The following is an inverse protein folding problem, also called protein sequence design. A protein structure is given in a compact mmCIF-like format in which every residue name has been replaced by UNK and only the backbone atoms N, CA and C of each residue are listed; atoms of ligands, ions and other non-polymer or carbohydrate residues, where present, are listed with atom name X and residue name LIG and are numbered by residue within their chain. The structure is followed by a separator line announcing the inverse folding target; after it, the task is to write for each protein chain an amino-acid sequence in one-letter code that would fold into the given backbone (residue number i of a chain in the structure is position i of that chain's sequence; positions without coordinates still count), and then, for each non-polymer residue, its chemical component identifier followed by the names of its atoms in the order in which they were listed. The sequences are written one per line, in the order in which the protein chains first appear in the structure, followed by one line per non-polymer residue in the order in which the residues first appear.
data_IF_610155651850
#
_entry.id   IF_610155651850
#
_cell.length_a   1.000
_cell.length_b   1.000
_cell.length_c   1.000
_cell.angle_alpha   90.00
_cell.angle_beta   90.00
_cell.angle_gamma   90.00
#
_symmetry.space_group_name_H-M   'P 1'
#
loop_
_entity.id
_entity.type
_entity.pdbx_description
1 polymer ?
#
# COMPACT_ATOMS: atom_id res chain seq x y z
N UNK A 1 19.12 -7.77 -1.62
CA UNK A 1 19.18 -6.06 -1.58
C UNK A 1 17.75 -6.06 -1.42
N UNK A 2 16.65 -6.73 -1.98
CA UNK A 2 15.80 -6.65 -1.61
C UNK A 2 14.76 -6.59 -0.33
N UNK A 3 15.81 -7.98 0.47
CA UNK A 3 15.13 -8.88 1.29
C UNK A 3 15.53 -7.83 2.72
N UNK A 4 16.70 -6.97 2.63
CA UNK A 4 16.90 -5.82 3.81
C UNK A 4 16.48 -4.56 3.84
N UNK A 5 15.77 -4.44 2.96
CA UNK A 5 14.85 -3.15 2.68
C UNK A 5 13.57 -3.18 3.01
N UNK A 6 12.62 -4.64 2.80
CA UNK A 6 11.87 -5.33 3.21
C UNK A 6 11.60 -5.63 5.00
N UNK A 7 12.69 -6.06 5.20
CA UNK A 7 13.07 -6.13 6.75
C UNK A 7 13.24 -4.68 7.47
N UNK A 8 13.92 -3.68 7.09
CA UNK A 8 14.17 -2.46 7.58
C UNK A 8 12.11 -1.78 7.53
N UNK A 9 11.83 -1.88 6.49
CA UNK A 9 10.57 -1.27 5.99
C UNK A 9 9.66 -2.10 7.50
N UNK A 10 9.63 -3.28 7.52
CA UNK A 10 8.85 -4.10 8.34
C UNK A 10 9.54 -3.70 9.39
N UNK A 11 10.25 -3.47 9.98
CA UNK A 11 10.51 -2.87 11.37
C UNK A 11 10.50 -1.44 12.00
N UNK A 12 10.05 -0.60 11.00
CA UNK A 12 10.05 0.86 10.89
C UNK A 12 8.34 0.85 11.14
N UNK A 13 7.74 -0.18 10.85
CA UNK A 13 6.26 -0.14 10.64
C UNK A 13 6.33 -0.76 12.26
N UNK A 14 7.08 -1.55 12.47
CA UNK A 14 6.18 -1.96 13.66
C UNK A 14 7.09 -1.47 14.93
N UNK A 15 7.71 -0.41 14.63
CA UNK A 15 7.89 0.96 15.71
C UNK A 15 7.36 1.97 15.86
N UNK A 16 6.90 2.25 14.37
CA UNK A 16 5.80 3.61 14.67
C UNK A 16 4.16 2.91 15.27
N UNK A 17 3.93 1.45 14.55
CA UNK A 17 2.89 1.12 15.48
C UNK A 17 2.82 1.04 17.10
N UNK A 18 4.01 0.71 17.36
CA UNK A 18 4.47 0.78 19.00
C UNK A 18 3.98 1.79 19.32
N UNK A 19 4.72 3.18 18.76
CA UNK A 19 4.42 4.09 19.58
C UNK A 19 3.21 5.08 19.18
N UNK A 20 2.46 4.37 18.41
CA UNK A 20 0.85 4.75 17.99
C UNK A 20 0.49 4.54 19.35
N UNK A 21 0.41 2.95 19.06
CA UNK A 21 -0.53 2.20 20.24
C UNK A 21 0.11 3.09 21.93
N UNK A 22 1.11 3.17 22.53
CA UNK A 22 1.22 3.87 23.09
C UNK A 22 1.34 5.50 23.58
N UNK A 23 1.08 6.18 22.61
CA UNK A 23 0.54 7.16 22.87
C UNK A 23 -0.73 8.23 21.97
N UNK A 24 -1.64 7.21 21.71
CA UNK A 24 -2.82 7.08 21.39
C UNK A 24 -3.85 5.81 21.53
N UNK A 25 -3.92 5.15 22.40
CA UNK A 25 -4.62 4.14 22.88
C UNK A 25 -6.00 3.71 22.43
N UNK A 26 -7.02 4.79 23.02
CA UNK A 26 -8.06 4.73 22.95
C UNK A 26 -8.61 5.16 21.32
N UNK A 27 -7.88 6.42 20.86
CA UNK A 27 -8.61 7.28 19.90
C UNK A 27 -8.12 6.61 18.44
N UNK A 28 -7.43 5.24 18.08
CA UNK A 28 -6.90 4.90 16.36
C UNK A 28 -6.74 3.36 16.80
N UNK A 29 -8.12 3.07 16.47
CA UNK A 29 -7.77 1.32 15.54
C UNK A 29 -7.12 0.65 14.91
N UNK A 30 -6.11 0.93 14.44
CA UNK A 30 -5.07 0.24 13.49
C UNK A 30 -5.14 -0.47 12.86
N UNK A 31 -6.20 -1.44 12.93
CA UNK A 31 -6.65 -2.57 12.06
C UNK A 31 -7.79 -1.64 11.07
N UNK A 32 -8.79 -0.88 11.83
CA UNK A 32 -9.59 0.37 10.60
C UNK A 32 -8.21 0.98 9.83
N UNK A 33 -7.23 1.62 10.39
CA UNK A 33 -6.59 2.30 9.35
C UNK A 33 -6.36 1.72 8.80
N UNK A 34 -5.64 0.51 8.66
CA UNK A 34 -4.85 -0.67 7.50
C UNK A 34 -5.80 -0.64 6.77
N UNK A 35 -7.20 -1.64 7.02
CA UNK A 35 -7.93 -1.58 6.13
C UNK A 35 -8.60 -0.29 5.23
N UNK A 36 -8.92 1.14 5.74
CA UNK A 36 -9.16 1.83 4.98
C UNK A 36 -7.67 2.04 3.88
N UNK A 37 -6.23 1.92 4.58
CA UNK A 37 -5.36 2.10 3.59
C UNK A 37 -5.38 1.13 2.36
N UNK A 38 -5.31 -0.43 2.52
CA UNK A 38 -5.89 -1.12 1.83
C UNK A 38 -6.82 -0.44 0.31
N UNK A 39 -8.28 -0.35 0.96
CA UNK A 39 -9.07 0.05 -0.02
C UNK A 39 -8.77 1.34 -0.56
N UNK A 40 -8.31 2.52 -0.52
CA UNK A 40 -7.72 3.46 -1.07
C UNK A 40 -6.32 3.11 -1.78
N UNK A 41 -5.57 2.06 -1.76
CA UNK A 41 -4.86 1.82 -2.52
C UNK A 41 -5.44 0.75 -3.78
N UNK A 42 -6.41 0.17 -2.96
CA UNK A 42 -6.90 -0.54 -4.93
C UNK A 42 -7.70 0.09 -5.39
N UNK A 43 -8.28 1.13 -4.95
CA UNK A 43 -9.01 2.25 -5.75
C UNK A 43 -8.03 2.85 -6.78
N UNK A 44 -6.96 3.39 -6.33
CA UNK A 44 -5.65 3.72 -7.15
C UNK A 44 -4.75 3.08 -8.05
N UNK A 45 -4.99 1.50 -7.66
CA UNK A 45 -4.02 0.59 -8.89
C UNK A 45 -5.29 0.70 -9.69
N UNK A 46 -6.59 0.80 -9.48
CA UNK A 46 -7.53 0.13 -10.59
C UNK A 46 -7.74 1.77 -11.58
N UNK A 47 -7.95 2.93 -10.95
CA UNK A 47 -7.75 4.36 -11.49
C UNK A 47 -6.44 4.15 -12.46
N UNK A 48 -5.20 3.63 -12.11
CA UNK A 48 -3.94 3.24 -13.02
C UNK A 48 -4.15 2.38 -13.82
N UNK A 49 -4.83 1.16 -13.98
CA UNK A 49 -5.34 0.32 -15.22
C UNK A 49 -6.33 1.02 -16.25
N UNK A 50 -7.51 1.91 -15.54
CA UNK A 50 -8.12 2.32 -16.09
C UNK A 50 -7.63 3.30 -17.54
N UNK A 51 -6.59 3.99 -16.81
CA UNK A 51 -5.81 4.59 -17.54
C UNK A 51 -4.71 4.01 -18.73
N UNK A 52 -3.99 3.08 -17.88
CA UNK A 52 -3.39 2.46 -19.36
C UNK A 52 -3.76 1.96 -20.11
N UNK A 53 -5.17 1.59 -20.04
CA UNK A 53 -6.40 0.83 -21.04
C UNK A 53 -6.91 2.24 -22.03
N UNK A 54 -7.09 3.30 -21.24
CA UNK A 54 -6.84 4.35 -22.40
C UNK A 54 -6.46 5.17 -23.02
N UNK A 55 -5.43 5.24 -22.57
CA UNK A 55 -3.98 5.41 -23.20
C UNK A 55 -3.46 4.01 -24.28
N UNK A 56 -3.62 3.01 -24.14
CA UNK A 56 -3.56 2.14 -25.09
C UNK A 56 -4.63 2.29 -26.01
N UNK A 57 -6.06 2.23 -26.00
CA UNK A 57 -6.87 2.71 -26.69
C UNK A 57 -6.31 3.64 -27.66
N UNK A 58 -5.67 4.69 -27.46
CA UNK A 58 -5.64 5.92 -28.16
C UNK A 58 -3.86 5.86 -28.56
N UNK A 59 -3.67 4.50 -28.66
CA UNK A 59 -2.66 4.31 -29.38
C UNK A 59 -0.74 5.19 -28.58
N UNK A 60 -0.88 5.17 -27.60
CA UNK A 60 -0.13 5.93 -26.82
C UNK A 60 0.18 4.99 -25.77
N UNK A 61 1.45 3.88 -26.75
CA UNK A 61 1.55 2.63 -26.00
C UNK A 61 3.39 3.04 -24.73
N UNK A 62 3.58 4.30 -24.95
CA UNK A 62 4.59 4.43 -24.00
C UNK A 62 3.84 5.07 -22.76
N UNK A 63 2.80 5.90 -22.63
CA UNK A 63 2.09 6.43 -21.84
C UNK A 63 0.95 5.05 -21.00
N UNK A 64 0.66 3.88 -21.78
CA UNK A 64 0.01 2.71 -21.69
C UNK A 64 1.16 2.09 -20.62
N UNK A 65 2.04 1.53 -20.89
CA UNK A 65 3.36 1.19 -20.23
C UNK A 65 3.39 1.55 -18.86
N UNK A 66 4.03 3.29 -19.00
CA UNK A 66 3.88 4.09 -17.87
C UNK A 66 2.77 3.50 -16.72
N UNK A 67 1.80 3.64 -17.08
CA UNK A 67 0.64 3.54 -15.76
C UNK A 67 0.58 2.35 -15.85
N UNK A 68 0.53 1.14 -16.30
CA UNK A 68 0.65 -0.53 -16.00
C UNK A 68 1.22 -0.41 -15.19
N UNK A 69 2.72 0.03 -15.49
CA UNK A 69 3.86 -0.56 -14.03
C UNK A 69 3.41 0.59 -13.20
N UNK A 70 2.95 1.46 -13.04
CA UNK A 70 2.13 2.10 -11.52
C UNK A 70 1.13 1.55 -11.22
N UNK A 71 0.81 0.34 -11.90
CA UNK A 71 -0.61 0.14 -11.09
C UNK A 71 -0.01 -1.75 -10.97
N UNK A 72 1.30 -2.10 -11.48
CA UNK A 72 1.73 -2.97 -11.00
C UNK A 72 3.13 -2.75 -9.24
N UNK A 73 3.52 -1.69 -9.78
CA UNK A 73 4.15 -1.00 -8.36
C UNK A 73 2.79 -0.83 -7.16
N UNK A 74 2.12 -0.35 -7.30
CA UNK A 74 0.86 -0.25 -6.06
C UNK A 74 0.04 -1.62 -5.55
N UNK A 75 0.09 -2.69 -6.31
CA UNK A 75 -0.01 -3.72 -6.13
C UNK A 75 1.06 -4.60 -5.38
N UNK A 76 1.87 -4.40 -5.37
CA UNK A 76 3.00 -4.73 -4.53
C UNK A 76 2.66 -4.08 -3.17
N UNK A 77 2.78 -2.58 -3.38
CA UNK A 77 2.81 -1.64 -2.06
C UNK A 77 1.36 -2.57 -0.90
N UNK A 78 0.51 -2.67 -1.61
CA UNK A 78 -0.78 -3.32 -1.43
C UNK A 78 -0.28 -4.95 -0.74
N UNK A 79 0.44 -5.70 -1.19
CA UNK A 79 0.86 -7.04 -0.39
C UNK A 79 1.77 -6.71 0.67
N UNK A 80 2.61 -5.30 0.54
CA UNK A 80 3.44 -5.11 1.64
C UNK A 80 2.63 -5.01 2.64
N UNK A 81 1.40 -3.84 2.69
CA UNK A 81 0.43 -3.68 3.91
C UNK A 81 -0.42 -4.51 4.14
N UNK A 82 -0.88 -5.37 3.49
CA UNK A 82 -1.16 -6.74 3.80
C UNK A 82 -0.36 -7.33 4.72
N UNK A 83 0.91 -7.27 4.72
CA UNK A 83 1.48 -8.55 5.38
C UNK A 83 1.67 -7.56 6.99
N UNK A 84 1.76 -6.38 7.23
CA UNK A 84 1.26 -6.25 8.50
C UNK A 84 1.01 -6.75 9.50
N UNK A 85 1.47 -7.18 10.78
CA UNK A 85 0.31 -7.69 11.82
C UNK A 85 0.11 -6.72 12.57
N UNK A 86 -1.38 -6.56 12.67
CA UNK A 86 -1.70 -5.46 13.71
C UNK A 86 -1.87 -5.91 15.08
N UNK A 87 -1.31 -5.66 16.16
CA UNK A 87 -1.46 -6.16 17.49
C UNK A 87 -2.83 -5.97 17.72
N UNK A 88 -3.44 -7.27 18.55
CA UNK A 88 -4.53 -7.34 18.93
C UNK A 88 -4.75 -6.55 20.43
N UNK A 89 -5.93 -5.15 20.37
CA UNK A 89 -5.42 -4.82 21.48
C UNK A 89 -6.17 -5.79 22.84
N UNK A 90 -4.92 -5.66 24.33
CA UNK A 90 -5.21 -6.01 24.95
C UNK A 90 -6.10 -6.30 25.94
#
# INVERSE_FOLDING_TARGET
MTQLHDLRLRLLVQQESERIADSQPDELDLSVVQARCLCWLALLAEAHEEQATDAERSGDTEQAMGWFADSMRLRDVINVVTSIEIPLAA
#
